data_IF_846696887886
#
_entry.id   IF_846696887886
#
_cell.length_a   1.000
_cell.length_b   1.000
_cell.length_c   1.000
_cell.angle_alpha   90.00
_cell.angle_beta   90.00
_cell.angle_gamma   90.00
#
_symmetry.space_group_name_H-M   'P 1'
#
loop_
_entity.id
_entity.type
_entity.pdbx_description
1 polymer ?
#
# COMPACT_ATOMS: atom_id res chain seq x y z
N UNK A 1 -12.23 6.24 -3.80
CA UNK A 1 -12.77 5.71 -4.56
C UNK A 1 -13.16 3.60 -4.22
N UNK A 2 -12.79 3.66 -3.48
CA UNK A 2 -12.93 1.95 -2.55
C UNK A 2 -14.62 1.93 -2.43
N UNK A 3 -15.94 2.65 -2.48
CA UNK A 3 -17.03 2.48 -2.23
C UNK A 3 -17.64 3.13 -3.95
N UNK A 4 -17.10 2.87 -4.87
CA UNK A 4 -17.56 4.15 -6.02
C UNK A 4 -18.81 3.25 -6.32
N UNK A 5 -18.61 1.77 -6.81
CA UNK A 5 -19.49 1.14 -6.79
C UNK A 5 -20.74 1.04 -6.17
N UNK A 6 -20.75 1.27 -4.92
CA UNK A 6 -21.82 1.20 -4.09
C UNK A 6 -22.66 2.33 -4.58
N UNK A 7 -21.97 3.23 -4.12
CA UNK A 7 -22.56 4.42 -4.19
C UNK A 7 -23.15 5.06 -5.64
N UNK A 8 -22.34 4.22 -6.92
CA UNK A 8 -22.98 4.07 -7.96
C UNK A 8 -24.64 3.54 -8.19
N UNK A 9 -24.38 2.06 -7.49
CA UNK A 9 -25.33 1.22 -7.97
C UNK A 9 -26.61 1.86 -7.03
N UNK A 10 -26.28 2.35 -5.86
CA UNK A 10 -27.44 3.41 -4.85
C UNK A 10 -27.83 4.66 -5.60
N UNK A 11 -27.15 4.86 -6.81
CA UNK A 11 -27.75 6.03 -7.53
C UNK A 11 -27.37 7.46 -6.48
N UNK A 12 -26.38 7.40 -5.84
CA UNK A 12 -25.86 8.64 -4.84
C UNK A 12 -25.06 9.37 -5.41
N UNK A 13 -24.55 8.63 -6.88
CA UNK A 13 -23.89 9.80 -7.69
C UNK A 13 -23.79 9.96 -8.69
N UNK A 14 -23.78 10.39 -9.64
CA UNK A 14 -24.18 10.56 -11.33
C UNK A 14 -22.43 10.61 -11.99
N UNK A 15 -22.75 9.67 -13.74
CA UNK A 15 -21.84 9.64 -14.05
C UNK A 15 -21.38 11.23 -15.16
N UNK A 16 -19.73 11.26 -14.53
CA UNK A 16 -19.29 13.05 -15.31
C UNK A 16 -18.92 12.62 -16.14
N UNK A 17 -18.46 13.50 -17.22
CA UNK A 17 -17.44 13.51 -18.36
C UNK A 17 -16.41 14.44 -17.71
N UNK A 18 -15.23 13.46 -17.73
CA UNK A 18 -13.74 14.02 -17.45
C UNK A 18 -13.27 15.33 -18.41
N UNK A 19 -14.16 15.25 -19.87
CA UNK A 19 -13.54 15.76 -20.61
C UNK A 19 -12.11 15.63 -21.15
N UNK A 20 -11.31 17.29 -21.53
CA UNK A 20 -10.18 17.16 -22.44
C UNK A 20 -9.33 16.99 -21.14
N UNK A 21 -9.15 16.81 -19.71
CA UNK A 21 -8.37 16.53 -18.79
C UNK A 21 -8.39 14.98 -18.37
N UNK A 22 -9.47 14.61 -18.73
CA UNK A 22 -9.08 12.93 -19.04
C UNK A 22 -7.71 12.10 -19.53
N UNK A 23 -6.61 13.00 -20.54
CA UNK A 23 -5.34 13.01 -20.86
C UNK A 23 -4.46 13.34 -20.30
N UNK A 24 -4.77 13.59 -18.88
CA UNK A 24 -3.85 14.42 -17.61
C UNK A 24 -3.72 13.84 -16.44
N UNK A 25 -4.87 12.55 -16.39
CA UNK A 25 -4.90 11.98 -15.26
C UNK A 25 -4.08 10.40 -15.75
N UNK A 26 -3.84 9.98 -14.50
CA UNK A 26 -3.25 8.41 -14.46
C UNK A 26 -4.37 7.54 -14.95
N UNK A 27 -4.39 6.56 -15.64
CA UNK A 27 -5.66 6.03 -15.52
C UNK A 27 -6.06 5.00 -14.70
N UNK A 28 -5.15 4.81 -13.66
CA UNK A 28 -5.04 4.02 -12.41
C UNK A 28 -6.38 4.88 -12.01
N UNK A 29 -5.81 6.17 -11.92
CA UNK A 29 -6.90 7.05 -11.20
C UNK A 29 -8.36 7.39 -11.67
N UNK A 30 -8.73 7.23 -12.68
CA UNK A 30 -9.60 6.88 -13.86
C UNK A 30 -10.16 5.55 -13.37
N UNK A 31 -9.59 4.82 -13.37
CA UNK A 31 -10.49 3.42 -13.21
C UNK A 31 -10.44 3.42 -12.00
N UNK A 32 -10.16 4.01 -10.85
CA UNK A 32 -10.50 3.86 -9.41
C UNK A 32 -11.95 5.01 -9.41
N UNK A 33 -12.16 5.14 -9.67
CA UNK A 33 -13.35 6.38 -9.87
C UNK A 33 -14.87 5.77 -11.24
N UNK A 34 -14.24 4.64 -11.48
CA UNK A 34 -15.05 4.37 -12.66
C UNK A 34 -16.14 2.65 -11.94
N UNK A 35 -17.09 2.64 -12.65
CA UNK A 35 -18.07 1.72 -12.40
C UNK A 35 -18.81 1.71 -13.31
N UNK A 36 -19.44 0.43 -14.23
CA UNK A 36 -20.21 -0.15 -15.17
C UNK A 36 -19.71 0.90 -16.40
N UNK A 37 -18.52 1.14 -16.46
CA UNK A 37 -18.23 1.58 -18.11
C UNK A 37 -18.44 2.77 -17.66
N UNK A 38 -18.57 3.39 -16.82
CA UNK A 38 -19.04 5.14 -16.27
C UNK A 38 -17.90 5.34 -15.44
N UNK A 39 -17.59 6.93 -15.76
CA UNK A 39 -16.56 7.66 -14.44
C UNK A 39 -17.47 8.23 -13.94
N UNK A 40 -17.55 8.37 -12.38
CA UNK A 40 -18.55 8.77 -11.15
C UNK A 40 -17.53 9.61 -10.09
N UNK A 41 -16.43 10.07 -10.52
CA UNK A 41 -15.72 10.94 -9.50
C UNK A 41 -14.94 11.47 -10.42
N UNK A 42 -13.85 12.27 -9.80
CA UNK A 42 -12.88 13.59 -10.46
C UNK A 42 -11.51 12.88 -9.36
N UNK A 43 -10.66 12.14 -10.11
CA UNK A 43 -9.68 12.14 -9.22
C UNK A 43 -8.40 13.64 -9.04
N UNK A 44 -8.39 13.69 -8.07
CA UNK A 44 -7.70 14.55 -7.81
C UNK A 44 -6.40 14.38 -7.38
N UNK A 45 -5.85 13.44 -6.51
CA UNK A 45 -4.62 12.66 -6.42
C UNK A 45 -4.40 10.60 -6.83
N UNK A 46 -3.79 11.02 -7.00
CA UNK A 46 -2.90 9.02 -7.12
C UNK A 46 -1.62 9.19 -5.93
N UNK A 47 -2.48 8.47 -4.76
CA UNK A 47 -1.25 7.99 -3.76
C UNK A 47 -0.55 6.44 -3.71
N UNK A 48 0.17 6.38 -2.84
CA UNK A 48 1.01 5.05 -2.59
C UNK A 48 1.62 4.95 -1.55
N UNK A 49 1.88 3.48 -1.13
CA UNK A 49 2.45 3.08 -0.15
C UNK A 49 3.86 2.78 -0.51
N UNK A 50 4.54 3.80 0.36
CA UNK A 50 6.09 3.97 0.59
C UNK A 50 6.74 3.67 1.60
N UNK A 51 7.95 3.17 1.90
CA UNK A 51 8.75 3.24 2.59
C UNK A 51 9.48 4.82 3.29
N UNK A 52 9.51 5.19 4.21
CA UNK A 52 9.74 6.46 4.83
C UNK A 52 10.78 6.12 5.64
N UNK A 53 12.19 6.65 5.21
CA UNK A 53 13.33 6.53 6.72
C UNK A 53 13.70 7.85 7.39
N UNK A 54 14.35 7.37 8.53
CA UNK A 54 14.97 8.79 9.03
C UNK A 54 16.37 9.00 8.37
N UNK A 55 16.10 9.78 7.95
CA UNK A 55 17.75 10.32 7.33
C UNK A 55 18.89 10.78 7.77
N UNK A 56 18.49 10.88 9.25
CA UNK A 56 19.10 11.62 10.62
C UNK A 56 20.12 10.17 10.79
N UNK A 57 19.39 9.15 10.78
CA UNK A 57 20.02 7.87 11.53
C UNK A 57 20.01 6.40 10.39
N UNK A 58 20.27 6.84 9.00
CA UNK A 58 20.44 6.22 7.56
C UNK A 58 21.58 6.51 6.82
N UNK A 59 22.50 6.15 6.54
CA UNK A 59 23.43 6.65 5.54
C UNK A 59 22.91 5.85 4.24
N UNK A 60 22.21 6.55 3.27
CA UNK A 60 21.73 6.28 2.03
C UNK A 60 20.12 5.43 1.92
N UNK A 61 20.31 4.86 1.00
CA UNK A 61 18.94 4.91 0.30
C UNK A 61 19.15 3.40 0.63
N UNK A 62 18.34 2.61 1.34
CA UNK A 62 18.65 0.59 1.01
C UNK A 62 17.54 -0.11 -0.15
N UNK A 63 18.14 -0.36 -0.81
CA UNK A 63 17.70 -0.95 -1.93
C UNK A 63 17.37 -2.67 -1.84
N UNK A 64 17.14 -3.54 -0.75
CA UNK A 64 16.45 -4.56 -0.54
C UNK A 64 16.51 -4.71 0.78
N UNK A 65 15.79 -5.74 1.04
CA UNK A 65 15.16 -5.80 2.29
C UNK A 65 16.16 -6.28 3.89
N UNK A 66 17.18 -6.94 2.96
CA UNK A 66 19.01 -7.59 3.74
C UNK A 66 19.18 -6.25 3.84
N UNK A 67 19.62 -5.24 2.94
CA UNK A 67 20.17 -4.13 3.46
C UNK A 67 19.52 -2.98 4.44
N UNK A 68 18.13 -2.92 4.43
CA UNK A 68 16.65 -2.59 5.67
C UNK A 68 17.35 -3.45 7.15
N UNK A 69 17.19 -4.54 6.78
CA UNK A 69 17.81 -5.20 8.29
C UNK A 69 19.18 -4.94 8.51
N UNK A 70 20.31 -4.99 8.22
CA UNK A 70 21.47 -4.49 8.28
C UNK A 70 21.44 -2.71 8.58
N UNK A 71 20.53 -2.16 8.18
CA UNK A 71 20.74 -0.81 8.63
C UNK A 71 20.03 -0.67 10.07
N UNK A 72 18.96 -1.21 10.29
CA UNK A 72 18.55 -1.33 11.20
C UNK A 72 19.34 -2.26 12.38
N UNK A 73 20.08 -3.43 12.37
CA UNK A 73 21.30 -4.01 13.29
C UNK A 73 22.15 -2.95 13.75
N UNK A 74 22.40 -1.78 12.65
CA UNK A 74 24.05 -1.11 13.12
C UNK A 74 23.44 -0.22 13.90
N UNK A 75 22.08 0.43 13.46
CA UNK A 75 21.27 1.70 14.50
C UNK A 75 21.19 1.13 15.67
N UNK A 76 20.61 -0.09 15.61
CA UNK A 76 20.11 -0.52 17.47
C UNK A 76 18.71 -0.06 17.77
N UNK A 77 17.95 0.66 16.94
CA UNK A 77 16.59 1.13 16.95
C UNK A 77 15.37 0.01 17.81
N UNK A 78 14.12 0.76 18.39
CA UNK A 78 13.57 -0.51 19.01
C UNK A 78 13.10 -1.09 18.04
N UNK A 79 12.66 -0.28 16.80
CA UNK A 79 12.03 -1.11 15.73
C UNK A 79 12.76 -0.66 14.68
N UNK A 80 12.34 -1.86 13.46
CA UNK A 80 13.57 -1.53 12.74
C UNK A 80 12.81 -0.96 11.70
N UNK A 81 11.21 -1.79 10.64
CA UNK A 81 10.14 -1.21 10.32
C UNK A 81 8.96 -1.04 10.81
N UNK A 82 8.71 0.02 11.12
CA UNK A 82 7.09 0.08 11.80
C UNK A 82 6.62 -0.02 10.50
N UNK A 83 5.19 -0.93 10.73
CA UNK A 83 4.15 -1.34 9.45
C UNK A 83 2.67 -1.39 10.48
N UNK A 84 1.70 -0.51 9.56
CA UNK A 84 0.41 -1.14 10.66
C UNK A 84 0.03 -2.36 10.29
N UNK A 85 -0.24 -2.91 10.72
CA UNK A 85 -0.68 -4.81 10.61
C UNK A 85 -0.87 -5.35 12.12
N UNK A 86 -1.21 -4.37 13.22
CA UNK A 86 -1.42 -5.08 14.32
C UNK A 86 -2.86 -4.46 14.68
N UNK A 87 -3.52 -5.29 16.19
CA UNK A 87 -4.68 -5.36 16.43
C UNK A 87 -5.53 -6.76 15.91
N UNK A 88 -5.19 -7.74 15.22
CA UNK A 88 -5.72 -8.96 15.15
C UNK A 88 -6.22 -9.08 13.80
N UNK A 89 -6.56 -8.04 12.88
CA UNK A 89 -7.26 -7.80 11.39
C UNK A 89 -6.53 -7.65 10.35
N UNK A 90 -4.76 -7.53 10.87
CA UNK A 90 -3.91 -6.75 9.82
C UNK A 90 -4.98 -5.82 8.94
N UNK A 91 -3.55 -4.90 8.12
CA UNK A 91 -3.82 -3.62 7.19
C UNK A 91 -3.66 -4.43 6.21
N UNK A 92 -4.56 -4.73 5.30
CA UNK A 92 -4.80 -5.13 3.93
C UNK A 92 -4.32 -4.23 2.94
N UNK A 93 -4.47 -2.84 3.51
CA UNK A 93 -4.08 -1.63 2.38
C UNK A 93 -2.36 -0.98 2.55
N UNK A 94 -1.87 -1.24 3.90
CA UNK A 94 -0.59 -1.44 3.72
C UNK A 94 0.28 -2.76 3.34
N UNK A 95 -0.55 -3.69 3.53
CA UNK A 95 0.18 -5.32 3.28
C UNK A 95 0.17 -5.18 2.11
N UNK A 96 -1.32 -4.67 0.62
CA UNK A 96 -0.96 -5.10 -0.93
C UNK A 96 0.41 -5.31 -1.62
N UNK A 97 1.03 -3.96 -1.17
CA UNK A 97 2.49 -4.13 -1.68
C UNK A 97 3.15 -5.01 -2.08
N UNK A 98 3.32 -5.70 -0.96
CA UNK A 98 3.87 -7.19 -1.04
C UNK A 98 3.15 -8.28 -2.01
N UNK A 99 2.05 -8.46 -1.55
CA UNK A 99 1.35 -9.15 -2.77
C UNK A 99 1.46 -8.79 -4.36
N UNK A 100 1.63 -7.91 -4.58
CA UNK A 100 1.85 -7.30 -5.50
C UNK A 100 3.34 -7.35 -6.63
N UNK A 101 4.21 -7.60 -5.34
CA UNK A 101 5.16 -7.79 -5.67
C UNK A 101 5.94 -8.55 -6.69
N UNK A 102 5.47 -9.79 -6.79
CA UNK A 102 5.58 -10.57 -7.89
C UNK A 102 4.78 -11.07 -8.40
N UNK A 103 3.88 -10.47 -8.99
CA UNK A 103 2.56 -10.56 -9.40
C UNK A 103 1.10 -11.14 -8.65
N UNK A 104 0.86 -10.98 -7.53
CA UNK A 104 -0.50 -11.32 -6.39
C UNK A 104 -0.99 -9.91 -7.16
N UNK A 105 -2.02 -9.84 -7.66
CA UNK A 105 -3.76 -8.88 -7.74
C UNK A 105 -4.58 -9.16 -6.51
N UNK A 106 -5.24 -8.06 -6.75
CA UNK A 106 -6.95 -8.73 -6.29
C UNK A 106 -7.53 -8.27 -6.96
N UNK A 107 -8.15 -7.37 -8.12
CA UNK A 107 -8.64 -8.35 -9.43
C UNK A 107 -7.60 -7.67 -10.45
N UNK A 108 -7.75 -8.64 -11.71
CA UNK A 108 -7.26 -8.21 -12.51
C UNK A 108 -7.86 -6.79 -13.21
N UNK A 109 -6.62 -6.13 -13.51
CA UNK A 109 -6.96 -5.04 -14.66
C UNK A 109 -6.56 -4.59 -15.79
N UNK A 110 -7.37 -4.86 -17.13
CA UNK A 110 -7.20 -4.58 -18.40
C UNK A 110 -7.81 -3.69 -18.76
N UNK A 111 -7.54 -2.08 -18.87
CA UNK A 111 -8.85 -1.08 -19.11
C UNK A 111 -9.82 -1.08 -18.11
N UNK A 112 -10.03 -1.70 -17.36
CA UNK A 112 -11.01 -1.75 -16.20
C UNK A 112 -10.67 -3.03 -15.28
N UNK A 113 -11.25 -2.96 -13.97
CA UNK A 113 -11.47 -4.30 -12.61
C UNK A 113 -12.43 -5.53 -13.31
N UNK A 114 -11.47 -6.56 -13.45
CA UNK A 114 -12.23 -7.70 -13.55
C UNK A 114 -12.82 -8.72 -11.98
N UNK A 115 -13.51 -8.34 -11.59
CA UNK A 115 -13.78 -9.36 -10.23
C UNK A 115 -14.03 -9.79 -10.19
N UNK A 116 -14.19 -11.17 -11.56
CA UNK A 116 -14.48 -12.39 -11.79
C UNK A 116 -12.64 -13.49 -11.40
N UNK A 117 -11.76 -12.31 -12.29
CA UNK A 117 -10.46 -12.65 -11.91
C UNK A 117 -9.55 -12.23 -10.71
N UNK A 118 -9.25 -12.85 -9.50
CA UNK A 118 -9.00 -12.87 -8.42
C UNK A 118 -7.55 -13.49 -8.50
N UNK A 119 -6.56 -12.43 -7.82
CA UNK A 119 -5.05 -12.84 -8.00
C UNK A 119 -4.80 -13.21 -6.80
N UNK A 120 -5.68 -13.67 -5.70
CA UNK A 120 -4.53 -13.53 -4.12
C UNK A 120 -4.34 -14.74 -3.71
N UNK A 121 -5.48 -15.69 -4.32
CA UNK A 121 -4.42 -16.90 -4.11
C UNK A 121 -3.56 -17.85 -5.26
N UNK A 122 -3.23 -17.19 -6.11
CA UNK A 122 -2.09 -17.57 -6.86
C UNK A 122 -0.88 -17.92 -6.19
N UNK A 123 0.30 -18.54 -6.72
CA UNK A 123 1.55 -18.87 -6.42
C UNK A 123 2.72 -18.09 -5.77
N UNK A 124 2.44 -16.52 -6.85
CA UNK A 124 3.34 -15.29 -6.59
C UNK A 124 2.52 -14.69 -5.10
N UNK A 125 1.53 -14.68 -5.40
CA UNK A 125 0.53 -13.81 -3.48
C UNK A 125 1.06 -14.73 -2.50
N UNK A 126 1.38 -16.03 -2.69
CA UNK A 126 1.54 -16.97 -1.53
C UNK A 126 3.11 -17.12 -1.45
N UNK A 127 4.10 -16.91 -2.40
CA UNK A 127 5.07 -16.54 -2.10
C UNK A 127 5.08 -15.21 -1.61
N UNK A 128 4.68 -14.03 -1.78
CA UNK A 128 5.02 -12.96 -1.14
C UNK A 128 4.55 -12.91 0.01
N UNK A 129 3.40 -13.41 0.54
CA UNK A 129 2.88 -13.91 1.87
C UNK A 129 3.68 -14.42 2.71
N UNK A 130 4.65 -15.42 2.61
CA UNK A 130 5.26 -16.19 3.33
C UNK A 130 6.84 -15.43 3.14
N UNK A 131 7.11 -14.32 1.99
CA UNK A 131 8.12 -14.07 2.22
C UNK A 131 7.70 -12.30 3.63
N UNK A 132 6.81 -11.82 3.58
CA UNK A 132 6.36 -11.03 4.59
C UNK A 132 6.20 -11.79 5.81
N UNK A 133 6.08 -12.78 6.25
CA UNK A 133 5.73 -14.00 7.27
C UNK A 133 7.43 -13.57 7.39
N UNK A 134 8.08 -14.22 6.66
CA UNK A 134 9.40 -14.34 7.16
C UNK A 134 9.91 -12.60 7.72
N UNK A 135 9.80 -11.96 6.96
CA UNK A 135 10.38 -10.42 7.67
C UNK A 135 9.58 -9.98 8.93
N UNK A 136 8.82 -10.40 8.99
CA UNK A 136 7.78 -10.29 10.36
C UNK A 136 8.27 -11.12 11.68
N UNK A 137 8.95 -12.61 11.45
CA UNK A 137 9.77 -13.29 12.08
C UNK A 137 11.06 -13.32 12.37
N UNK A 138 12.01 -12.45 10.77
CA UNK A 138 13.32 -12.40 11.75
C UNK A 138 12.86 -10.14 12.62
N UNK A 139 11.89 -10.05 12.69
CA UNK A 139 12.26 -8.26 13.31
C UNK A 139 12.64 -7.82 12.16
N UNK A 140 12.33 -7.97 11.33
CA UNK A 140 13.01 -6.50 10.37
C UNK A 140 11.28 -6.36 10.07
N UNK A 141 10.24 -6.21 10.18
CA UNK A 141 8.84 -5.62 10.08
C UNK A 141 8.04 -5.94 11.53
N UNK A 142 7.86 -4.86 12.19
CA UNK A 142 7.21 -4.45 13.62
C UNK A 142 5.56 -4.43 12.66
N UNK A 143 4.91 -5.54 12.85
CA UNK A 143 3.46 -5.74 13.03
C UNK A 143 2.72 -4.60 14.21
N UNK A 144 2.21 -3.45 14.00
CA UNK A 144 2.06 -2.63 15.24
C UNK A 144 0.59 -1.84 14.25
N UNK A 145 -0.08 -1.01 15.55
CA UNK A 145 -1.28 -0.29 15.37
C UNK A 145 -0.35 0.91 14.69
N UNK A 146 -1.34 1.47 13.74
CA UNK A 146 -0.64 2.54 12.73
C UNK A 146 -0.42 3.81 13.71
N UNK A 147 -1.18 4.15 14.78
CA UNK A 147 -0.88 5.07 16.15
C UNK A 147 1.03 5.15 16.32
N UNK A 148 1.05 3.91 16.88
CA UNK A 148 2.36 3.23 17.77
C UNK A 148 3.54 3.04 16.48
N UNK A 149 3.07 2.98 15.57
CA UNK A 149 4.35 3.10 14.13
C UNK A 149 4.60 4.48 14.31
N UNK A 150 3.64 5.33 13.38
CA UNK A 150 3.85 6.60 13.48
C UNK A 150 4.51 7.38 14.81
N UNK A 151 4.02 7.15 15.70
CA UNK A 151 4.80 8.16 16.92
C UNK A 151 6.06 6.99 17.41
N UNK A 152 6.27 5.95 16.97
CA UNK A 152 7.69 5.06 17.11
C UNK A 152 8.38 5.59 16.11
N UNK A 153 8.13 6.12 15.06
CA UNK A 153 9.07 6.77 13.85
C UNK A 153 9.10 8.33 14.09
N UNK A 154 8.58 9.14 14.25
CA UNK A 154 8.72 10.54 14.85
C UNK A 154 9.76 10.61 16.47
N UNK A 155 9.50 10.01 16.87
CA UNK A 155 10.61 9.60 17.76
C UNK A 155 12.16 9.16 17.69
N UNK A 156 12.28 8.58 16.72
CA UNK A 156 13.39 7.78 16.02
C UNK A 156 13.47 6.48 17.12
N UNK A 157 12.56 5.99 17.12
CA UNK A 157 12.98 4.90 17.80
C UNK A 157 12.55 3.62 16.69
N UNK A 158 11.92 4.08 15.52
CA UNK A 158 11.74 3.37 14.47
C UNK A 158 12.74 3.66 13.02
N UNK A 159 13.56 3.00 12.29
CA UNK A 159 14.46 3.71 11.41
C UNK A 159 13.68 4.14 10.52
N UNK A 160 12.53 3.03 10.13
CA UNK A 160 11.36 2.78 8.53
C UNK A 160 10.17 3.06 8.72
N UNK A 161 9.61 3.63 8.14
CA UNK A 161 8.09 3.59 8.82
C UNK A 161 7.47 3.49 7.08
N UNK A 162 6.65 2.35 7.10
CA UNK A 162 5.54 1.79 5.73
C UNK A 162 4.34 2.59 5.94
N UNK A 163 4.13 3.84 5.42
CA UNK A 163 2.99 4.14 4.93
C UNK A 163 2.71 5.27 3.80
N UNK A 164 2.28 5.72 3.61
CA UNK A 164 1.30 7.08 2.52
C UNK A 164 1.48 8.29 3.11
N UNK A 165 1.74 9.44 1.43
CA UNK A 165 1.61 10.43 1.60
C UNK A 165 0.97 11.43 2.53
N UNK A 166 -0.13 11.15 3.53
CA UNK A 166 -1.39 11.57 4.24
C UNK A 166 -0.40 11.90 5.66
N UNK A 167 0.67 11.07 5.70
CA UNK A 167 1.56 11.12 7.13
C UNK A 167 2.39 12.00 7.19
#
# INVERSE_FOLDING_TARGET
>A
HDIVGEVATNGVVAPIDLGSIQSDIFDVGIAGFSFGGEVYGFPYATEAIAMYYNSDLVDGVPSTWEEVKAACDAAGTELCVGAPGGGGGGDAYHNIPFVQSDGGYIFKFDGGFDSSDVGLDNAAALASAEYLDSLVKNGTIAATDYGASMTAFQEGRSLFWMTGPWA
#
